data_IF_180964562073
#
_entry.id   IF_180964562073
#
_cell.length_a   1.000
_cell.length_b   1.000
_cell.length_c   1.000
_cell.angle_alpha   90.00
_cell.angle_beta   90.00
_cell.angle_gamma   90.00
#
_symmetry.space_group_name_H-M   'P 1'
#
loop_
_entity.id
_entity.type
_entity.pdbx_description
1 polymer ?
#
# COMPACT_ATOMS: atom_id res chain seq x y z
N UNK A 1 5.60 87.87 40.36
CA UNK A 1 5.01 86.91 41.14
C UNK A 1 3.66 86.98 40.69
N UNK A 2 2.97 86.63 39.83
CA UNK A 2 1.61 86.23 39.68
C UNK A 2 0.98 85.84 40.64
N UNK A 3 0.43 85.92 41.74
CA UNK A 3 -0.27 84.96 42.77
C UNK A 3 -1.31 84.30 41.50
N UNK A 4 -1.12 83.07 41.13
CA UNK A 4 -2.76 82.25 40.39
C UNK A 4 -3.28 82.18 41.82
N UNK A 5 -4.41 82.76 41.58
CA UNK A 5 -5.18 82.70 42.94
C UNK A 5 -5.51 81.61 43.61
N UNK A 6 -5.48 80.88 44.37
CA UNK A 6 -6.16 79.45 45.10
C UNK A 6 -7.16 79.22 44.47
N UNK A 7 -8.37 80.18 44.06
CA UNK A 7 -9.74 79.76 43.10
C UNK A 7 -9.09 78.96 41.24
N UNK A 8 -8.35 79.67 40.75
CA UNK A 8 -7.45 79.31 39.84
C UNK A 8 -7.04 77.50 39.88
N UNK A 9 -6.44 77.42 41.01
CA UNK A 9 -5.57 76.25 40.99
C UNK A 9 -6.71 75.31 41.30
N UNK A 10 -7.69 75.84 42.27
CA UNK A 10 -8.98 75.02 42.52
C UNK A 10 -10.03 74.70 41.46
N UNK A 11 -10.16 75.96 40.60
CA UNK A 11 -10.76 75.69 39.29
C UNK A 11 -10.10 74.75 38.01
N UNK A 12 -8.94 75.20 37.84
CA UNK A 12 -8.72 73.85 36.91
C UNK A 12 -7.90 72.06 37.87
N UNK A 13 -8.19 71.86 39.00
CA UNK A 13 -8.43 70.46 39.59
C UNK A 13 -9.43 70.15 39.18
N UNK A 14 -10.50 71.08 39.50
CA UNK A 14 -12.14 70.33 39.37
C UNK A 14 -11.99 70.31 37.57
N UNK A 15 -11.47 70.98 36.76
CA UNK A 15 -11.50 70.61 35.33
C UNK A 15 -10.41 69.56 35.32
N UNK A 16 -9.57 69.43 36.12
CA UNK A 16 -8.92 68.10 35.81
C UNK A 16 -9.16 66.91 36.03
N UNK A 17 -9.94 66.77 37.24
CA UNK A 17 -10.83 65.71 37.80
C UNK A 17 -12.09 65.05 37.26
N UNK A 18 -12.83 66.10 36.64
CA UNK A 18 -13.94 66.41 35.56
C UNK A 18 -13.28 65.39 34.73
N UNK A 19 -12.34 65.75 33.98
CA UNK A 19 -11.19 64.66 33.18
C UNK A 19 -10.93 63.16 33.15
N UNK A 20 -10.84 63.32 34.47
CA UNK A 20 -10.23 61.90 35.07
C UNK A 20 -11.68 60.94 35.01
N UNK A 21 -12.69 61.57 35.64
CA UNK A 21 -14.24 60.97 36.15
C UNK A 21 -14.39 60.90 34.32
N UNK A 22 -14.23 61.71 33.37
CA UNK A 22 -14.86 61.26 31.76
C UNK A 22 -14.27 60.06 31.41
N UNK A 23 -12.60 59.98 31.56
CA UNK A 23 -11.99 59.35 30.68
C UNK A 23 -12.07 57.34 31.77
N UNK A 24 -11.94 57.67 33.05
CA UNK A 24 -12.35 56.35 33.62
C UNK A 24 -13.78 56.30 33.17
N UNK A 25 -15.10 57.21 32.75
CA UNK A 25 -16.25 56.26 32.52
C UNK A 25 -15.70 56.05 30.92
N UNK A 26 -15.36 56.36 30.21
CA UNK A 26 -14.76 55.92 28.66
C UNK A 26 -14.36 54.58 28.91
N UNK A 27 -13.41 54.27 29.77
CA UNK A 27 -12.88 53.08 29.70
C UNK A 27 -14.00 51.99 30.58
N UNK A 28 -14.76 52.21 31.56
CA UNK A 28 -15.37 51.44 31.79
C UNK A 28 -16.83 51.26 30.55
N UNK A 29 -17.22 52.30 29.90
CA UNK A 29 -17.99 52.02 28.56
C UNK A 29 -16.62 50.81 27.61
N UNK A 30 -15.85 51.21 27.66
CA UNK A 30 -14.96 50.31 26.36
C UNK A 30 -14.73 49.02 26.80
N UNK A 31 -14.26 48.92 28.14
CA UNK A 31 -14.36 47.31 28.40
C UNK A 31 -15.61 46.31 28.75
N UNK A 32 -16.99 47.45 28.98
CA UNK A 32 -18.32 46.72 28.58
C UNK A 32 -18.41 46.32 27.00
N UNK A 33 -18.54 47.34 26.05
CA UNK A 33 -17.76 46.98 24.87
C UNK A 33 -17.26 45.79 24.21
N UNK A 34 -16.20 45.90 24.69
CA UNK A 34 -15.49 45.00 24.52
C UNK A 34 -15.85 43.60 24.75
N UNK A 35 -16.27 43.23 26.26
CA UNK A 35 -17.11 42.07 26.93
C UNK A 35 -18.50 41.74 26.03
N UNK A 36 -19.57 42.33 25.55
CA UNK A 36 -20.31 42.53 24.79
C UNK A 36 -20.04 41.87 23.72
N UNK A 37 -18.38 42.35 22.48
CA UNK A 37 -18.56 42.04 21.07
C UNK A 37 -17.73 40.75 21.81
N UNK A 38 -16.82 40.29 22.24
CA UNK A 38 -16.34 38.84 23.01
C UNK A 38 -17.38 38.08 23.15
N UNK A 39 -18.80 38.46 23.84
CA UNK A 39 -19.33 37.23 23.97
C UNK A 39 -20.15 36.95 22.44
N UNK A 40 -20.56 37.90 22.13
CA UNK A 40 -21.17 38.12 20.39
C UNK A 40 -20.14 37.02 19.44
N UNK A 41 -18.84 37.25 20.00
CA UNK A 41 -18.10 36.30 18.34
C UNK A 41 -18.37 34.98 19.64
N UNK A 42 -18.37 34.88 20.86
CA UNK A 42 -18.71 33.16 21.09
C UNK A 42 -19.97 32.96 20.64
N UNK A 43 -21.02 33.72 20.61
CA UNK A 43 -22.19 32.98 20.21
C UNK A 43 -22.29 32.99 18.73
N UNK A 44 -21.39 33.45 17.82
CA UNK A 44 -21.60 33.69 16.75
C UNK A 44 -20.34 32.50 15.58
N UNK A 45 -19.73 32.86 16.16
CA UNK A 45 -18.37 31.58 16.52
C UNK A 45 -18.66 30.58 17.17
N UNK A 46 -19.77 29.30 16.77
CA UNK A 46 -19.40 27.97 16.75
C UNK A 46 -18.53 27.78 16.15
N UNK A 47 -17.54 26.86 17.11
CA UNK A 47 -16.23 25.75 16.64
C UNK A 47 -17.23 24.63 16.84
N UNK A 48 -17.66 23.83 15.98
CA UNK A 48 -18.50 22.39 16.81
C UNK A 48 -17.53 21.64 17.11
N UNK A 49 -16.03 21.47 16.64
CA UNK A 49 -15.01 21.03 16.30
C UNK A 49 -14.60 20.85 17.92
N UNK A 50 -14.47 22.14 19.19
CA UNK A 50 -14.63 22.49 20.14
C UNK A 50 -15.53 22.23 21.16
N UNK A 51 -16.65 21.89 21.29
CA UNK A 51 -17.91 20.87 21.26
C UNK A 51 -17.79 19.51 21.21
N UNK A 52 -16.86 19.08 20.46
CA UNK A 52 -17.15 17.71 20.22
C UNK A 52 -16.55 16.92 21.83
N UNK A 53 -16.80 16.04 21.88
CA UNK A 53 -15.92 14.95 22.44
C UNK A 53 -14.29 14.62 22.16
N UNK A 54 -13.26 14.34 23.07
CA UNK A 54 -11.91 14.31 22.73
C UNK A 54 -11.80 12.90 21.56
N UNK A 55 -12.90 12.19 21.95
CA UNK A 55 -12.89 10.88 21.54
C UNK A 55 -13.40 11.11 19.62
N UNK A 56 -14.62 11.96 19.40
CA UNK A 56 -14.81 12.13 18.23
C UNK A 56 -13.76 12.83 17.25
N UNK A 57 -13.01 13.42 18.19
CA UNK A 57 -12.14 14.42 17.50
C UNK A 57 -10.72 13.79 17.12
N UNK A 58 -10.87 12.93 17.92
CA UNK A 58 -9.51 12.22 17.80
C UNK A 58 -9.95 11.16 16.74
N UNK A 59 -10.77 10.61 16.25
CA UNK A 59 -11.40 9.90 15.40
C UNK A 59 -11.55 10.77 13.92
N UNK A 60 -11.97 12.04 13.98
CA UNK A 60 -11.42 12.83 13.00
C UNK A 60 -10.36 13.42 12.59
N UNK A 61 -9.42 13.22 13.69
CA UNK A 61 -8.10 13.70 13.35
C UNK A 61 -7.79 12.24 12.40
N UNK A 62 -7.41 10.87 12.70
CA UNK A 62 -7.06 9.77 12.33
C UNK A 62 -7.71 9.75 10.61
N UNK A 63 -8.82 10.29 10.59
CA UNK A 63 -9.74 10.16 9.24
C UNK A 63 -8.99 11.56 8.50
N UNK A 64 -7.89 12.46 9.17
CA UNK A 64 -7.22 13.63 8.22
C UNK A 64 -5.91 12.76 7.62
N UNK A 65 -5.57 11.71 8.36
CA UNK A 65 -3.94 10.81 7.49
C UNK A 65 -4.70 10.38 6.37
N UNK A 66 -3.45 10.89 5.32
CA UNK A 66 -3.65 10.49 3.71
C UNK A 66 -4.20 8.69 3.67
N UNK A 67 -4.21 8.45 2.85
CA UNK A 67 -4.55 6.36 2.89
C UNK A 67 -3.35 6.36 2.25
N UNK A 68 -2.97 5.07 3.21
CA UNK A 68 -1.51 4.34 2.88
C UNK A 68 -1.21 3.97 2.33
N UNK A 69 -1.99 3.68 1.17
CA UNK A 69 -2.30 2.52 -0.04
C UNK A 69 -1.91 3.74 -1.36
N UNK A 70 -2.46 4.88 -1.33
CA UNK A 70 -2.21 5.91 -2.47
C UNK A 70 -1.03 6.67 -2.36
N UNK A 71 -0.35 6.92 -3.33
CA UNK A 71 0.98 7.67 -3.85
C UNK A 71 0.65 8.93 -3.55
N UNK A 72 1.19 9.25 -2.17
CA UNK A 72 1.26 10.76 -1.55
C UNK A 72 2.45 11.46 -1.97
N UNK A 73 1.85 12.55 -2.32
CA UNK A 73 2.29 14.01 -3.00
C UNK A 73 3.37 14.30 -0.92
N UNK A 74 4.80 14.33 -1.11
CA UNK A 74 5.03 14.94 -0.04
C UNK A 74 4.00 15.85 1.21
N UNK A 75 3.47 16.68 0.49
CA UNK A 75 2.77 17.50 1.47
C UNK A 75 2.14 17.12 2.58
N UNK A 76 1.55 16.08 1.89
CA UNK A 76 0.28 15.21 2.91
C UNK A 76 0.75 14.40 4.75
N UNK A 77 1.98 14.53 5.05
CA UNK A 77 2.83 14.05 5.77
C UNK A 77 2.82 15.20 6.93
N UNK A 78 2.42 16.60 7.00
CA UNK A 78 2.48 17.81 7.48
C UNK A 78 1.04 17.61 8.25
N UNK A 79 -0.19 16.92 8.39
CA UNK A 79 -1.43 17.42 8.68
C UNK A 79 -1.20 17.12 10.65
N UNK A 80 0.05 16.20 10.52
CA UNK A 80 -0.30 15.85 12.29
C UNK A 80 0.51 17.24 13.06
N UNK A 81 1.46 17.50 12.18
CA UNK A 81 2.63 18.82 12.84
C UNK A 81 1.23 20.17 12.53
N UNK A 82 0.11 20.34 11.69
CA UNK A 82 -0.93 21.24 11.81
C UNK A 82 -1.43 21.36 12.76
N UNK A 83 -2.45 19.70 12.85
CA UNK A 83 -3.47 19.64 14.18
C UNK A 83 -2.28 20.17 15.91
N UNK A 84 -1.26 20.52 15.78
CA UNK A 84 -0.49 20.84 17.05
C UNK A 84 -0.24 22.33 17.01
N UNK A 85 -0.66 22.60 15.85
CA UNK A 85 -0.58 24.53 16.11
C UNK A 85 -1.86 24.81 15.92
N UNK A 86 -3.23 24.26 15.90
CA UNK A 86 -4.10 25.26 15.84
C UNK A 86 -4.57 25.79 16.78
N UNK A 87 -4.86 24.69 17.90
CA UNK A 87 -5.07 25.34 19.32
C UNK A 87 -4.44 24.47 20.38
N UNK A 88 -4.77 25.17 21.67
CA UNK A 88 -4.27 24.22 22.39
C UNK A 88 -5.04 22.49 23.13
N UNK A 89 -6.25 23.04 22.90
CA UNK A 89 -6.86 22.12 23.07
C UNK A 89 -6.72 20.90 21.75
N UNK A 90 -6.72 21.01 20.81
CA UNK A 90 -5.93 20.63 19.78
C UNK A 90 -4.80 19.48 19.74
N UNK A 91 -3.77 20.85 19.99
CA UNK A 91 -2.73 19.96 20.07
C UNK A 91 -2.73 19.07 21.36
N UNK A 92 -3.19 19.50 22.50
CA UNK A 92 -3.46 17.81 23.66
C UNK A 92 -4.33 16.75 23.27
N UNK A 93 -5.07 17.22 22.05
CA UNK A 93 -6.18 15.65 21.87
C UNK A 93 -5.31 15.05 20.92
N UNK A 94 -4.54 15.44 20.06
CA UNK A 94 -3.61 15.07 19.29
C UNK A 94 -3.02 14.28 19.38
N UNK A 95 -1.88 14.76 20.70
CA UNK A 95 -0.73 14.11 21.82
C UNK A 95 -1.04 13.00 22.14
N UNK A 96 -2.70 12.88 22.45
CA UNK A 96 -3.04 12.08 23.44
C UNK A 96 -3.51 11.08 22.14
N UNK A 97 -3.50 10.85 20.82
CA UNK A 97 -4.02 9.90 20.33
C UNK A 97 -3.32 9.25 19.43
N UNK A 98 -2.74 8.11 20.20
CA UNK A 98 -1.36 7.51 19.27
C UNK A 98 -1.22 6.69 17.91
N UNK A 99 -2.63 6.69 17.36
CA UNK A 99 -2.52 6.33 15.74
C UNK A 99 -2.42 7.40 15.03
N UNK A 100 -2.08 8.45 15.81
CA UNK A 100 -1.71 9.75 14.62
C UNK A 100 0.13 9.72 14.63
N UNK A 101 0.64 9.32 15.24
CA UNK A 101 1.97 9.06 15.09
C UNK A 101 2.46 7.83 15.47
N UNK A 102 1.84 6.84 15.05
CA UNK A 102 2.34 5.30 14.65
C UNK A 102 3.26 5.00 13.25
N UNK A 103 2.94 6.12 12.60
CA UNK A 103 3.79 6.19 10.91
C UNK A 103 4.44 7.42 10.69
N UNK A 104 5.29 7.83 10.09
CA UNK A 104 6.29 8.66 9.84
C UNK A 104 7.22 8.70 9.14
N UNK A 105 6.63 9.72 7.67
CA UNK A 105 7.17 10.22 6.80
C UNK A 105 7.99 11.71 6.97
N UNK A 106 9.32 11.07 6.38
CA UNK A 106 9.95 12.59 6.72
C UNK A 106 11.10 12.32 5.38
N UNK A 107 11.05 13.62 4.54
CA UNK A 107 11.83 14.03 4.11
C UNK A 107 13.32 14.89 4.83
N UNK A 108 14.02 14.53 5.07
CA UNK A 108 15.48 15.31 5.77
C UNK A 108 15.57 16.29 5.31
N UNK A 109 15.73 16.78 4.11
CA UNK A 109 15.77 17.45 3.63
C UNK A 109 15.14 18.83 3.65
N UNK A 110 13.71 18.70 3.86
CA UNK A 110 12.76 19.99 3.81
C UNK A 110 12.90 19.71 5.42
N UNK A 111 13.99 19.53 6.37
CA UNK A 111 13.67 19.86 7.80
C UNK A 111 13.69 21.48 8.44
N UNK A 112 13.07 22.17 8.60
CA UNK A 112 14.12 23.10 9.85
C UNK A 112 14.78 22.98 10.92
N UNK A 113 15.38 24.27 10.71
CA UNK A 113 16.84 23.60 11.97
C UNK A 113 16.22 23.20 13.54
N UNK A 114 16.97 22.37 13.69
CA UNK A 114 17.04 22.11 15.00
C UNK A 114 16.10 21.85 16.11
N UNK A 115 15.13 23.14 16.34
CA UNK A 115 14.30 22.89 17.55
C UNK A 115 13.04 22.12 17.17
N UNK A 116 12.89 22.37 16.32
CA UNK A 116 11.49 21.75 15.63
C UNK A 116 11.66 20.46 15.38
N UNK A 117 12.81 20.22 15.52
CA UNK A 117 13.48 18.30 15.13
C UNK A 117 13.22 17.88 16.05
N UNK A 118 13.89 18.45 17.59
CA UNK A 118 13.68 18.17 18.88
C UNK A 118 12.27 17.54 19.69
N UNK A 119 11.74 18.53 18.69
CA UNK A 119 9.77 18.69 19.52
C UNK A 119 9.28 17.36 18.41
N UNK A 120 9.48 17.74 17.24
CA UNK A 120 8.83 16.79 16.37
C UNK A 120 9.52 14.88 16.65
N UNK A 121 10.69 14.69 17.24
CA UNK A 121 11.19 13.87 17.28
C UNK A 121 11.06 13.31 18.60
N UNK A 122 11.20 14.25 19.80
CA UNK A 122 10.33 14.07 20.92
C UNK A 122 8.92 13.78 20.97
N UNK A 123 8.00 14.36 20.38
CA UNK A 123 6.61 13.57 19.94
C UNK A 123 6.67 12.08 19.86
N UNK A 124 6.76 11.93 18.47
CA UNK A 124 7.05 10.48 17.85
C UNK A 124 7.47 9.23 18.84
N UNK A 125 8.86 9.62 19.57
CA UNK A 125 9.46 9.08 19.97
C UNK A 125 9.18 8.56 21.60
N UNK A 126 8.52 9.16 21.89
CA UNK A 126 7.69 8.88 23.13
C UNK A 126 6.86 7.41 23.28
N UNK A 127 6.13 7.52 22.26
CA UNK A 127 5.37 5.93 21.80
C UNK A 127 6.01 4.82 21.69
N UNK A 128 5.36 3.67 21.62
CA UNK A 128 5.78 2.18 21.87
C UNK A 128 6.38 1.38 20.70
N UNK A 129 5.76 1.59 19.73
CA UNK A 129 6.39 0.97 18.14
C UNK A 129 5.78 2.32 17.09
N UNK A 130 6.96 2.50 16.01
CA UNK A 130 7.44 3.54 15.12
C UNK A 130 7.30 3.01 13.41
N UNK A 131 6.89 3.38 12.68
CA UNK A 131 6.86 2.92 11.37
C UNK A 131 8.00 3.99 11.04
N UNK A 132 9.10 4.04 10.50
CA UNK A 132 9.50 4.88 10.01
C UNK A 132 9.75 5.11 8.06
N UNK A 133 9.82 6.08 7.90
CA UNK A 133 10.11 6.44 5.90
C UNK A 133 10.52 7.81 5.98
N UNK A 134 11.86 7.62 6.18
CA UNK A 134 13.15 7.93 5.87
C UNK A 134 13.35 8.54 3.87
N UNK A 135 13.86 9.41 3.70
CA UNK A 135 14.23 9.97 2.55
C UNK A 135 15.20 11.35 2.42
N UNK A 136 16.21 11.40 1.45
CA UNK A 136 17.33 12.46 1.72
C UNK A 136 18.43 12.03 2.40
N UNK A 137 19.61 13.47 2.68
CA UNK A 137 20.41 12.85 3.49
C UNK A 137 20.66 12.49 4.79
N UNK A 138 20.31 11.23 5.43
CA UNK A 138 20.06 10.85 6.71
C UNK A 138 20.94 11.23 7.93
N UNK A 139 22.31 11.87 7.13
CA UNK A 139 23.29 12.38 8.01
C UNK A 139 22.69 13.08 9.06
N UNK A 140 21.97 14.12 8.81
CA UNK A 140 20.78 15.05 10.09
C UNK A 140 19.93 14.44 10.43
N UNK A 141 19.25 13.04 10.33
CA UNK A 141 18.63 12.44 11.27
C UNK A 141 19.31 11.40 11.83
N UNK A 142 20.45 11.04 11.74
CA UNK A 142 21.33 9.83 12.36
C UNK A 142 20.93 9.62 14.32
N UNK A 143 21.66 11.06 14.96
CA UNK A 143 21.12 11.07 16.16
C UNK A 143 20.01 10.83 17.00
N UNK A 144 18.89 11.14 16.13
CA UNK A 144 17.33 10.59 16.56
C UNK A 144 17.01 9.09 16.50
N UNK A 145 17.93 8.99 15.39
CA UNK A 145 17.69 7.31 14.66
C UNK A 145 18.46 6.57 15.79
N UNK A 146 19.91 7.31 16.03
CA UNK A 146 20.24 6.27 17.10
C UNK A 146 19.64 6.18 18.23
N UNK A 147 18.91 7.35 18.92
CA UNK A 147 18.34 6.98 20.33
C UNK A 147 17.03 6.50 20.28
N UNK A 148 16.85 5.97 19.37
CA UNK A 148 15.31 5.44 19.19
C UNK A 148 15.25 4.28 18.30
N UNK A 149 16.03 3.52 17.54
CA UNK A 149 16.58 2.64 16.65
C UNK A 149 15.89 1.30 17.61
N UNK A 150 15.82 1.21 18.78
CA UNK A 150 15.12 -0.38 19.78
C UNK A 150 13.70 0.14 19.50
N UNK A 151 13.00 1.16 19.14
CA UNK A 151 11.99 1.12 19.39
C UNK A 151 10.99 1.36 18.01
N UNK A 152 12.29 1.17 16.66
CA UNK A 152 11.63 1.25 15.28
C UNK A 152 11.04 -0.26 15.16
N UNK A 153 9.72 -0.33 14.70
CA UNK A 153 9.29 -1.67 13.91
C UNK A 153 9.11 -1.60 12.65
N UNK A 154 9.22 -0.91 11.77
CA UNK A 154 8.83 -0.43 10.19
C UNK A 154 10.01 0.49 10.08
N UNK A 155 11.07 0.01 9.28
CA UNK A 155 11.74 1.49 8.35
C UNK A 155 12.35 1.43 6.64
N UNK A 156 11.75 2.64 6.10
CA UNK A 156 11.73 2.44 4.83
C UNK A 156 12.78 3.14 4.92
N UNK A 157 13.70 3.22 4.01
CA UNK A 157 14.71 3.82 3.07
C UNK A 157 14.74 4.25 1.63
N UNK A 158 14.36 5.56 1.41
CA UNK A 158 14.19 6.61 0.29
C UNK A 158 15.97 6.84 0.05
N UNK A 159 16.60 6.55 0.45
CA UNK A 159 18.16 7.78 0.02
C UNK A 159 19.09 6.66 -0.63
N UNK A 160 20.28 7.64 -0.78
CA UNK A 160 21.76 6.86 -1.10
C UNK A 160 22.09 6.08 -0.97
N UNK A 161 22.99 5.11 -1.60
CA UNK A 161 23.96 3.98 -1.39
C UNK A 161 24.40 4.92 -0.08
N UNK A 162 25.50 5.91 -0.15
CA UNK A 162 25.92 6.34 1.01
C UNK A 162 25.16 6.35 2.69
N UNK A 163 24.24 7.02 2.12
CA UNK A 163 23.40 7.07 3.76
C UNK A 163 22.67 5.71 4.26
N UNK A 164 22.91 4.82 3.68
CA UNK A 164 22.39 3.29 4.05
C UNK A 164 24.25 2.98 4.50
N UNK A 165 25.05 3.02 3.83
CA UNK A 165 26.44 2.46 4.79
C UNK A 165 26.51 3.62 5.82
N UNK A 166 26.21 4.52 5.78
CA UNK A 166 26.37 5.60 7.22
C UNK A 166 25.35 4.90 8.34
N UNK A 167 24.34 4.58 8.17
CA UNK A 167 23.39 3.41 8.66
C UNK A 167 24.29 2.15 9.89
N UNK A 168 24.67 1.40 8.06
CA UNK A 168 25.54 0.55 8.54
C UNK A 168 26.47 0.64 9.74
N UNK A 169 26.83 1.56 9.18
CA UNK A 169 28.08 1.81 9.86
C UNK A 169 27.91 2.31 11.71
N UNK A 170 26.73 2.71 11.67
CA UNK A 170 25.83 3.69 12.77
C UNK A 170 26.09 2.26 13.99
N UNK A 171 25.92 1.04 13.68
CA UNK A 171 25.48 -0.16 14.25
C UNK A 171 24.17 0.32 15.21
N UNK A 172 23.35 0.34 14.89
CA UNK A 172 22.05 0.08 15.45
C UNK A 172 21.56 -0.44 16.18
N UNK A 173 20.97 -0.31 17.26
CA UNK A 173 20.17 -1.60 17.64
C UNK A 173 18.84 -2.25 17.16
N UNK A 174 18.13 -2.59 16.63
CA UNK A 174 16.76 -2.63 16.09
C UNK A 174 16.09 -3.66 16.68
N UNK A 175 15.65 -3.80 18.30
CA UNK A 175 15.07 -4.77 18.66
C UNK A 175 13.75 -5.33 18.68
N UNK A 176 13.08 -4.17 17.70
CA UNK A 176 11.87 -4.09 17.20
C UNK A 176 11.26 -4.72 15.94
N UNK A 177 12.84 -4.41 15.13
CA UNK A 177 12.39 -4.16 13.76
C UNK A 177 11.79 -5.16 13.03
N UNK A 178 10.54 -5.71 12.79
CA UNK A 178 9.86 -6.70 11.85
C UNK A 178 10.24 -6.48 10.33
N UNK A 179 10.41 -5.13 9.76
CA UNK A 179 9.94 -4.43 8.39
C UNK A 179 10.93 -3.89 7.99
N UNK A 180 11.55 -4.21 6.58
CA UNK A 180 13.24 -3.05 6.68
C UNK A 180 12.56 -3.01 4.84
N UNK A 181 12.78 -1.72 4.27
CA UNK A 181 12.49 -1.58 3.25
C UNK A 181 13.46 -0.71 2.35
N UNK A 182 14.27 -0.89 1.59
CA UNK A 182 15.43 -0.21 1.18
C UNK A 182 14.85 0.52 -0.84
N UNK A 183 14.92 1.63 -1.16
CA UNK A 183 14.78 1.60 -2.46
C UNK A 183 16.06 1.88 -3.53
N UNK A 184 16.36 1.22 -4.58
CA UNK A 184 17.43 1.95 -4.97
C UNK A 184 17.34 2.70 -6.33
N UNK A 185 16.24 3.56 -5.80
CA UNK A 185 15.81 4.67 -7.11
C UNK A 185 16.72 6.16 -6.99
N UNK A 186 17.32 6.13 -5.49
CA UNK A 186 18.25 7.20 -5.51
C UNK A 186 19.51 6.78 -4.94
N UNK A 187 20.34 5.26 -5.48
CA UNK A 187 21.57 4.88 -5.72
C UNK A 187 22.63 5.56 -6.94
N UNK A 188 23.67 5.72 -6.73
CA UNK A 188 24.25 5.93 -7.78
C UNK A 188 24.65 4.57 -8.79
N UNK A 189 24.99 5.12 -10.07
CA UNK A 189 25.59 3.78 -10.65
C UNK A 189 26.47 3.06 -10.07
N UNK A 190 26.65 1.71 -10.35
CA UNK A 190 27.32 0.56 -9.76
C UNK A 190 27.50 0.78 -7.92
N UNK A 191 26.81 1.28 -7.49
CA UNK A 191 26.96 1.83 -6.16
C UNK A 191 26.19 0.15 -5.16
N UNK A 192 26.78 -0.45 -3.98
CA UNK A 192 26.49 -1.08 -3.70
C UNK A 192 26.49 -0.90 -2.36
N UNK A 193 25.80 -1.82 -1.48
CA UNK A 193 25.07 -1.63 0.10
C UNK A 193 25.33 -3.37 0.74
N UNK A 194 26.45 -3.58 1.68
CA UNK A 194 26.28 -4.50 2.37
C UNK A 194 25.27 -4.41 3.85
N UNK A 195 24.09 -4.97 4.55
CA UNK A 195 23.12 -4.74 4.98
C UNK A 195 23.76 -6.15 6.14
N UNK A 196 24.65 -6.66 5.80
CA UNK A 196 24.08 -8.17 6.43
C UNK A 196 24.71 -7.76 8.34
N UNK A 197 25.66 -6.82 7.95
CA UNK A 197 25.85 -6.05 9.94
C UNK A 197 24.60 -5.16 10.45
N UNK A 198 23.43 -4.96 9.98
CA UNK A 198 22.56 -4.25 10.04
C UNK A 198 21.42 -5.04 10.68
N UNK A 199 21.66 -6.34 9.63
CA UNK A 199 20.18 -7.23 9.61
C UNK A 199 20.72 -8.45 11.24
N UNK A 200 22.02 -8.53 10.89
CA UNK A 200 22.60 -9.01 12.71
C UNK A 200 22.27 -8.30 13.69
N UNK A 201 21.72 -6.83 13.91
CA UNK A 201 21.06 -6.49 15.06
C UNK A 201 19.68 -6.33 14.97
N UNK A 202 18.81 -6.52 13.81
CA UNK A 202 17.57 -6.59 14.08
C UNK A 202 16.76 -8.37 14.15
N UNK A 203 17.21 -8.96 15.07
CA UNK A 203 16.80 -9.77 15.51
C UNK A 203 15.16 -10.50 15.54
N UNK A 204 14.34 -9.31 15.10
CA UNK A 204 12.43 -10.09 14.67
C UNK A 204 12.50 -9.72 13.13
N UNK A 205 13.72 -9.21 12.25
CA UNK A 205 13.04 -9.11 10.80
C UNK A 205 12.44 -10.41 10.11
N UNK A 206 11.58 -10.18 9.62
CA UNK A 206 10.41 -11.44 8.92
C UNK A 206 10.17 -10.38 7.52
N UNK A 207 10.41 -9.48 7.44
CA UNK A 207 9.67 -9.13 6.09
C UNK A 207 10.67 -7.93 5.24
N UNK A 208 11.21 -8.14 4.02
CA UNK A 208 12.44 -7.53 3.46
C UNK A 208 12.15 -7.26 2.87
N UNK A 209 11.69 -6.00 1.95
CA UNK A 209 11.58 -5.51 0.56
C UNK A 209 13.35 -4.35 -0.03
N UNK A 210 13.55 -4.82 -0.94
CA UNK A 210 15.04 -4.61 -1.64
C UNK A 210 14.48 -4.13 -3.19
N UNK A 211 15.34 -3.09 -3.07
CA UNK A 211 15.20 -3.10 -4.82
C UNK A 211 16.79 -3.43 -5.67
N UNK A 212 16.96 -4.41 -6.40
CA UNK A 212 18.15 -5.13 -6.48
C UNK A 212 19.62 -5.12 -5.58
N UNK A 213 19.66 -4.61 -4.64
CA UNK A 213 20.31 -5.18 -3.64
C UNK A 213 20.78 -6.59 -3.47
N UNK A 214 21.94 -7.47 -3.94
CA UNK A 214 22.04 -8.69 -4.60
C UNK A 214 22.20 -9.78 -3.33
N UNK A 215 21.38 -10.64 -3.43
CA UNK A 215 21.09 -11.93 -2.37
C UNK A 215 22.24 -11.91 -0.79
N UNK A 216 23.46 -12.03 -1.51
CA UNK A 216 24.98 -12.26 -0.71
C UNK A 216 24.90 -10.88 0.31
N UNK A 217 23.93 -9.47 -0.22
CA UNK A 217 24.49 -8.51 0.72
C UNK A 217 23.03 -8.51 1.98
N UNK A 218 22.71 -9.62 2.33
CA UNK A 218 21.41 -10.03 3.35
C UNK A 218 21.61 -11.25 3.72
N UNK A 219 22.47 -12.01 3.56
CA UNK A 219 22.42 -13.69 3.57
C UNK A 219 22.70 -13.95 5.53
N UNK A 220 22.82 -12.61 6.01
CA UNK A 220 22.17 -12.62 7.78
C UNK A 220 20.79 -12.97 8.06
N UNK A 221 19.98 -12.95 7.16
CA UNK A 221 18.57 -12.36 7.37
C UNK A 221 18.00 -14.22 6.79
N UNK A 222 18.51 -15.50 6.28
CA UNK A 222 18.17 -16.49 5.74
C UNK A 222 17.61 -17.04 6.54
N UNK A 223 17.20 -17.34 7.77
CA UNK A 223 16.86 -18.19 8.83
C UNK A 223 15.54 -17.15 9.32
N UNK A 224 15.50 -15.83 9.30
CA UNK A 224 14.57 -14.71 10.14
C UNK A 224 13.43 -14.73 9.32
N UNK A 225 13.35 -14.36 7.79
CA UNK A 225 12.74 -13.68 6.78
C UNK A 225 11.47 -15.03 6.41
N UNK A 226 10.58 -14.67 6.10
CA UNK A 226 9.20 -15.12 5.70
C UNK A 226 8.64 -14.46 4.60
N UNK A 227 9.15 -13.28 4.67
CA UNK A 227 8.65 -12.35 3.57
C UNK A 227 9.60 -11.67 3.03
N UNK A 228 9.98 -11.71 1.42
CA UNK A 228 10.94 -10.74 1.14
C UNK A 228 9.73 -10.33 -0.60
N UNK A 229 10.21 -8.95 -1.22
CA UNK A 229 10.23 -8.21 -2.18
C UNK A 229 11.46 -8.26 -2.51
N UNK A 230 11.83 -8.55 -4.07
CA UNK A 230 13.04 -7.79 -4.86
C UNK A 230 12.68 -7.31 -6.15
N UNK A 231 13.10 -6.45 -6.48
CA UNK A 231 12.96 -5.65 -7.86
C UNK A 231 13.88 -5.59 -8.34
N UNK A 232 14.03 -5.53 -9.73
CA UNK A 232 15.03 -5.80 -10.69
C UNK A 232 16.05 -6.69 -10.12
N UNK A 233 15.84 -7.88 -10.56
CA UNK A 233 16.60 -8.86 -10.18
C UNK A 233 17.19 -10.08 -11.11
N UNK A 234 17.81 -10.28 -11.80
CA UNK A 234 18.20 -11.40 -12.68
C UNK A 234 17.65 -13.28 -12.08
N UNK A 235 17.19 -13.82 -13.25
CA UNK A 235 16.60 -14.95 -12.74
C UNK A 235 17.28 -16.27 -11.75
N UNK A 236 18.84 -15.56 -12.28
CA UNK A 236 19.98 -16.47 -11.49
C UNK A 236 19.80 -15.99 -9.96
N UNK A 237 19.44 -14.68 -9.49
CA UNK A 237 19.34 -13.81 -8.20
C UNK A 237 18.09 -14.43 -7.64
N UNK A 238 16.74 -14.83 -8.34
CA UNK A 238 15.69 -15.42 -7.93
C UNK A 238 15.78 -16.80 -7.31
N UNK A 239 16.59 -17.15 -8.56
CA UNK A 239 16.84 -19.01 -7.62
C UNK A 239 18.05 -18.99 -6.49
N UNK A 240 18.84 -18.24 -6.52
CA UNK A 240 19.74 -17.59 -5.03
C UNK A 240 18.88 -17.85 -4.04
N UNK A 241 17.99 -16.81 -4.03
CA UNK A 241 17.28 -16.35 -2.76
C UNK A 241 16.56 -17.72 -2.73
N UNK A 242 15.76 -18.30 -3.81
CA UNK A 242 15.06 -19.35 -3.34
C UNK A 242 16.26 -20.56 -2.67
N UNK A 243 16.83 -20.38 -2.99
CA UNK A 243 17.83 -21.61 -2.28
C UNK A 243 18.49 -20.85 -0.25
N UNK A 244 18.91 -19.67 -0.38
CA UNK A 244 19.55 -19.47 0.66
C UNK A 244 18.55 -19.01 1.76
N UNK A 245 17.12 -19.18 1.23
CA UNK A 245 16.33 -17.94 2.54
C UNK A 245 15.03 -19.75 2.68
N UNK A 246 15.59 -20.87 3.49
CA UNK A 246 14.84 -21.74 3.63
C UNK A 246 13.22 -21.43 4.21
N UNK A 247 13.31 -20.51 5.30
CA UNK A 247 12.45 -20.46 6.16
C UNK A 247 11.13 -19.10 5.36
N UNK A 248 11.24 -18.94 4.08
CA UNK A 248 10.29 -17.94 3.17
C UNK A 248 9.36 -18.26 2.91
N UNK A 249 8.01 -17.70 3.06
CA UNK A 249 6.34 -18.02 2.94
C UNK A 249 6.28 -17.48 1.40
N UNK A 250 6.80 -16.38 1.39
CA UNK A 250 6.20 -15.20 0.39
C UNK A 250 7.65 -14.97 -0.56
N UNK A 251 7.25 -14.87 -1.84
CA UNK A 251 8.22 -14.10 -2.41
C UNK A 251 7.56 -13.36 -3.61
N UNK A 252 7.60 -12.22 -3.82
CA UNK A 252 7.53 -11.18 -4.45
C UNK A 252 9.03 -11.18 -5.48
N UNK A 253 9.05 -11.30 -6.45
CA UNK A 253 10.34 -11.23 -7.33
C UNK A 253 9.84 -10.39 -8.30
N UNK A 254 10.61 -9.63 -9.38
CA UNK A 254 10.39 -8.73 -10.08
C UNK A 254 11.60 -8.90 -11.13
N UNK A 255 11.77 -9.35 -12.14
CA UNK A 255 13.49 -9.70 -13.20
C UNK A 255 13.39 -8.60 -13.76
N UNK A 256 14.71 -7.76 -13.72
CA UNK A 256 14.98 -7.06 -14.30
C UNK A 256 14.62 -7.20 -16.12
N UNK A 257 14.31 -6.61 -17.20
CA UNK A 257 14.38 -6.48 -18.35
C UNK A 257 15.59 -6.11 -18.49
N UNK A 258 16.86 -7.05 -18.91
CA UNK A 258 17.99 -6.48 -19.48
C UNK A 258 17.78 -6.64 -20.78
N UNK A 259 18.14 -5.71 -21.64
CA UNK A 259 18.17 -5.45 -22.57
C UNK A 259 19.83 -6.38 -23.26
N UNK A 260 18.66 -7.64 -23.81
CA UNK A 260 19.49 -8.98 -23.92
C UNK A 260 20.56 -8.59 -25.19
N UNK A 261 21.89 -8.90 -24.54
CA UNK A 261 22.71 -9.21 -25.39
C UNK A 261 22.40 -11.11 -25.80
N UNK A 262 22.55 -11.47 -26.89
CA UNK A 262 22.42 -12.64 -27.57
C UNK A 262 22.91 -13.93 -26.94
N UNK A 263 23.05 -13.71 -25.45
CA UNK A 263 24.39 -14.76 -25.20
C UNK A 263 23.83 -15.33 -24.00
N UNK A 264 22.55 -14.91 -22.92
CA UNK A 264 21.90 -15.54 -22.49
C UNK A 264 20.61 -15.98 -22.21
N UNK A 265 19.97 -16.19 -23.64
CA UNK A 265 18.96 -17.27 -23.99
C UNK A 265 19.02 -19.00 -23.93
N UNK A 266 20.41 -19.30 -23.38
CA UNK A 266 20.68 -20.61 -23.38
C UNK A 266 21.48 -20.94 -22.04
N UNK A 267 20.95 -20.10 -20.71
CA UNK A 267 21.30 -20.04 -19.19
C UNK A 267 20.70 -21.50 -18.63
N UNK A 268 21.27 -22.61 -19.10
CA UNK A 268 20.52 -24.20 -18.14
C UNK A 268 20.76 -23.67 -16.76
N UNK A 269 19.79 -23.47 -15.82
CA UNK A 269 19.64 -23.07 -14.88
C UNK A 269 19.80 -24.28 -13.64
N UNK A 270 20.27 -24.49 -12.76
CA UNK A 270 19.46 -25.93 -11.80
C UNK A 270 18.36 -25.71 -11.07
N UNK A 271 17.72 -26.68 -11.29
CA UNK A 271 16.64 -26.90 -10.47
C UNK A 271 16.74 -26.59 -9.50
N UNK A 272 15.59 -25.86 -8.32
CA UNK A 272 15.74 -25.22 -7.32
C UNK A 272 14.25 -26.19 -6.52
N UNK A 273 14.58 -26.43 -5.58
CA UNK A 273 13.40 -26.56 -4.88
C UNK A 273 13.50 -26.01 -3.49
N UNK A 274 12.10 -25.52 -3.07
CA UNK A 274 11.49 -24.49 -1.74
C UNK A 274 10.65 -25.18 -1.02
N UNK A 275 10.89 -25.46 0.55
CA UNK A 275 9.76 -26.50 0.82
C UNK A 275 9.02 -26.11 1.25
N UNK A 276 9.14 -24.81 1.85
CA UNK A 276 7.88 -24.19 2.59
C UNK A 276 7.42 -22.92 1.82
N UNK A 277 7.52 -22.69 0.59
CA UNK A 277 7.05 -21.35 0.03
C UNK A 277 5.53 -22.10 -0.07
N UNK A 278 4.82 -20.25 0.06
CA UNK A 278 3.76 -20.64 -0.10
C UNK A 278 2.87 -19.75 -0.80
N UNK A 279 3.72 -18.83 -1.15
CA UNK A 279 3.01 -17.22 -2.03
C UNK A 279 4.23 -16.87 -3.11
N UNK A 280 3.92 -17.12 -4.41
CA UNK A 280 5.19 -16.87 -5.37
C UNK A 280 4.23 -15.71 -6.55
N UNK A 281 5.13 -14.52 -6.16
CA UNK A 281 4.75 -13.64 -7.20
C UNK A 281 6.05 -13.29 -8.70
N UNK A 282 5.99 -13.88 -9.80
CA UNK A 282 7.04 -13.63 -10.44
C UNK A 282 6.77 -12.51 -11.73
N UNK A 283 7.30 -11.77 -12.47
CA UNK A 283 6.95 -11.34 -13.71
C UNK A 283 7.68 -11.86 -15.05
N UNK A 284 8.49 -12.89 -14.72
CA UNK A 284 9.14 -13.55 -15.49
C UNK A 284 8.54 -15.31 -15.51
N UNK A 285 7.99 -15.63 -16.74
CA UNK A 285 7.58 -17.32 -16.03
C UNK A 285 8.46 -18.48 -16.33
N UNK A 286 10.10 -17.79 -17.25
CA UNK A 286 10.89 -18.47 -17.75
C UNK A 286 12.02 -19.46 -16.59
N UNK A 287 11.77 -18.21 -15.54
CA UNK A 287 12.24 -18.53 -13.95
C UNK A 287 11.62 -20.01 -13.50
N UNK A 288 10.44 -20.18 -13.91
CA UNK A 288 9.11 -21.33 -13.48
C UNK A 288 9.67 -22.28 -13.43
N UNK A 289 10.47 -22.40 -14.67
CA UNK A 289 11.15 -24.32 -15.41
C UNK A 289 11.81 -24.60 -14.29
N UNK A 290 12.76 -23.57 -13.46
CA UNK A 290 13.61 -24.10 -12.46
C UNK A 290 13.40 -24.00 -11.41
N UNK A 291 11.81 -23.91 -10.75
CA UNK A 291 11.35 -24.30 -9.66
C UNK A 291 10.55 -25.68 -9.48
N UNK A 292 10.63 -25.53 -7.87
CA UNK A 292 10.03 -27.14 -7.56
C UNK A 292 9.38 -26.86 -6.17
N UNK A 293 8.23 -26.36 -5.96
CA UNK A 293 7.48 -25.74 -4.92
C UNK A 293 6.20 -26.25 -4.35
N UNK A 294 6.51 -27.29 -3.30
CA UNK A 294 5.46 -28.52 -3.00
C UNK A 294 4.48 -27.62 -2.24
N UNK A 295 4.76 -26.74 -1.42
CA UNK A 295 3.76 -26.00 -0.84
C UNK A 295 3.22 -24.86 -1.06
N UNK A 296 3.00 -24.60 -2.40
CA UNK A 296 2.66 -23.53 -3.09
C UNK A 296 0.91 -23.57 -2.85
N UNK A 297 0.92 -22.51 -2.72
CA UNK A 297 -0.99 -22.31 -2.41
C UNK A 297 -1.05 -21.06 -3.49
N UNK A 298 -0.42 -19.51 -3.60
CA UNK A 298 -0.72 -18.70 -4.53
C UNK A 298 0.36 -18.87 -5.61
N UNK A 299 0.06 -18.20 -6.33
CA UNK A 299 0.94 -17.63 -7.77
C UNK A 299 0.54 -16.89 -9.05
N UNK A 300 1.71 -15.83 -8.83
CA UNK A 300 1.06 -14.40 -9.84
C UNK A 300 2.10 -14.55 -10.64
N UNK A 301 1.39 -14.46 -12.09
CA UNK A 301 2.70 -14.14 -12.91
C UNK A 301 2.06 -13.42 -14.22
N UNK A 302 3.09 -12.66 -14.65
CA UNK A 302 2.53 -11.54 -16.02
C UNK A 302 2.20 -12.65 -17.10
N UNK A 303 3.28 -12.79 -18.08
CA UNK A 303 3.13 -14.09 -19.14
C UNK A 303 3.52 -15.58 -18.40
N UNK A 304 2.47 -16.08 -18.00
CA UNK A 304 2.74 -17.69 -17.88
C UNK A 304 1.86 -18.45 -18.99
N UNK A 305 3.19 -19.20 -19.79
CA UNK A 305 2.76 -20.22 -20.84
C UNK A 305 2.56 -21.89 -19.88
N UNK A 306 1.37 -22.36 -20.67
CA UNK A 306 0.09 -23.52 -19.86
C UNK A 306 1.79 -24.87 -19.52
N UNK A 307 2.63 -24.94 -20.90
CA UNK A 307 4.12 -25.49 -20.72
C UNK A 307 4.87 -25.52 -19.34
N UNK A 308 4.92 -24.22 -19.24
CA UNK A 308 5.96 -24.11 -18.00
C UNK A 308 5.02 -23.93 -16.27
N UNK A 309 3.73 -23.98 -16.38
CA UNK A 309 2.31 -23.98 -15.03
C UNK A 309 2.71 -25.55 -15.27
N UNK A 310 2.47 -26.67 -16.03
CA UNK A 310 2.35 -27.80 -16.12
C UNK A 310 3.84 -28.55 -15.30
N UNK A 311 4.62 -28.44 -15.83
CA UNK A 311 6.13 -28.88 -15.43
C UNK A 311 5.99 -28.03 -14.27
N UNK A 312 6.21 -27.14 -14.15
CA UNK A 312 5.87 -26.60 -12.54
C UNK A 312 4.88 -27.67 -11.44
N UNK A 313 3.74 -28.22 -11.82
CA UNK A 313 2.82 -28.80 -11.21
C UNK A 313 2.91 -30.08 -10.99
N UNK A 314 4.00 -30.89 -12.21
CA UNK A 314 4.44 -32.34 -12.63
C UNK A 314 5.86 -32.48 -11.50
N UNK A 315 6.63 -31.22 -11.35
CA UNK A 315 8.03 -31.37 -10.63
C UNK A 315 7.66 -31.02 -9.05
N UNK A 316 6.62 -30.38 -8.46
CA UNK A 316 5.97 -30.21 -7.26
C UNK A 316 5.17 -30.90 -6.80
N UNK A 317 4.63 -32.33 -7.44
CA UNK A 317 4.02 -33.26 -6.72
C UNK A 317 2.60 -32.97 -6.99
N UNK A 318 1.74 -32.28 -8.02
CA UNK A 318 0.48 -31.35 -7.69
C UNK A 318 0.27 -30.50 -6.57
N UNK A 319 1.35 -29.16 -6.13
CA UNK A 319 1.13 -28.58 -5.07
C UNK A 319 -0.49 -28.15 -4.91
N UNK A 320 -0.68 -27.72 -3.44
CA UNK A 320 -2.12 -27.51 -2.93
C UNK A 320 -2.28 -26.06 -3.58
N UNK A 321 -2.61 -25.70 -4.75
CA UNK A 321 -2.35 -24.18 -5.13
C UNK A 321 -4.05 -24.20 -5.23
N UNK A 322 -4.69 -22.93 -4.92
CA UNK A 322 -5.65 -22.04 -4.36
C UNK A 322 -5.42 -21.17 -5.24
N UNK A 323 -4.86 -20.22 -5.25
CA UNK A 323 -4.83 -18.88 -5.92
C UNK A 323 -3.95 -18.62 -7.08
N UNK A 324 -4.47 -18.36 -8.28
CA UNK A 324 -3.67 -18.03 -9.67
C UNK A 324 -3.98 -16.85 -10.11
N UNK A 325 -3.00 -16.05 -10.43
CA UNK A 325 -3.31 -14.76 -11.52
C UNK A 325 -2.49 -14.68 -12.35
N UNK A 326 -2.92 -14.79 -13.52
CA UNK A 326 -1.85 -15.13 -14.68
C UNK A 326 -2.48 -14.05 -15.87
N UNK A 327 -1.49 -13.77 -17.18
CA UNK A 327 -2.19 -13.24 -18.28
C UNK A 327 -1.98 -14.29 -19.15
N UNK A 328 -3.11 -15.32 -19.74
CA UNK A 328 -3.03 -16.31 -20.34
C UNK A 328 -1.96 -16.03 -21.84
N UNK A 329 -1.24 -16.86 -22.22
CA UNK A 329 -0.65 -16.91 -23.23
C UNK A 329 -2.07 -16.81 -24.48
N UNK A 330 -2.04 -15.81 -24.95
CA UNK A 330 -3.16 -15.14 -26.27
C UNK A 330 -3.23 -17.37 -27.54
N UNK A 331 -1.70 -17.68 -27.68
CA UNK A 331 -1.20 -18.64 -28.70
C UNK A 331 -1.39 -20.21 -27.81
N UNK A 332 -1.67 -19.81 -26.84
CA UNK A 332 -1.51 -21.41 -26.18
C UNK A 332 -3.62 -21.76 -25.72
N UNK A 333 -3.98 -22.89 -26.32
CA UNK A 333 -4.88 -23.87 -26.69
C UNK A 333 -4.65 -24.96 -25.31
N UNK A 334 -3.82 -24.93 -24.36
CA UNK A 334 -3.49 -25.81 -23.73
C UNK A 334 -3.90 -25.76 -22.48
N UNK A 335 -4.27 -24.85 -21.88
CA UNK A 335 -4.23 -24.10 -20.27
C UNK A 335 -5.48 -25.04 -20.04
N UNK A 336 -6.53 -25.22 -20.84
CA UNK A 336 -8.07 -26.14 -20.50
C UNK A 336 -7.27 -27.36 -19.81
N UNK A 337 -6.10 -28.31 -20.26
CA UNK A 337 -5.98 -29.31 -20.17
C UNK A 337 -5.03 -29.26 -18.71
N UNK A 338 -4.59 -28.20 -18.27
CA UNK A 338 -3.92 -27.59 -16.88
C UNK A 338 -4.71 -27.59 -16.26
N UNK A 339 -6.17 -26.74 -16.22
CA UNK A 339 -7.13 -26.13 -15.26
C UNK A 339 -7.82 -27.79 -14.75
N UNK A 340 -8.01 -28.93 -15.86
CA UNK A 340 -7.79 -29.73 -15.20
C UNK A 340 -7.97 -30.57 -13.65
N UNK A 341 -6.68 -30.58 -13.88
CA UNK A 341 -5.46 -31.08 -12.59
C UNK A 341 -5.37 -29.91 -11.67
N UNK A 342 -6.03 -28.30 -11.61
CA UNK A 342 -6.18 -27.64 -10.59
C UNK A 342 -7.69 -28.13 -9.82
N UNK A 343 -7.56 -29.27 -9.07
CA UNK A 343 -8.78 -29.36 -8.64
C UNK A 343 -9.25 -28.50 -7.14
N UNK A 344 -8.28 -28.17 -6.68
CA UNK A 344 -8.03 -27.37 -5.04
C UNK A 344 -8.08 -25.68 -5.72
N UNK A 345 -7.91 -25.05 -7.30
CA UNK A 345 -8.14 -24.13 -7.10
C UNK A 345 -9.25 -23.36 -6.48
N UNK A 346 -9.27 -22.34 -5.75
CA UNK A 346 -10.36 -21.62 -5.28
C UNK A 346 -10.56 -20.25 -5.85
N UNK A 347 -9.58 -19.94 -6.24
CA UNK A 347 -9.71 -18.30 -6.92
C UNK A 347 -8.80 -18.25 -8.29
N UNK A 348 -9.75 -17.52 -8.90
CA UNK A 348 -8.65 -17.22 -10.82
C UNK A 348 -8.66 -16.11 -10.92
N UNK A 349 -7.83 -15.30 -11.52
CA UNK A 349 -7.51 -14.11 -11.91
C UNK A 349 -7.46 -13.85 -13.12
N UNK A 350 -7.94 -14.09 -14.19
CA UNK A 350 -7.45 -14.07 -15.42
C UNK A 350 -7.07 -12.43 -16.07
N UNK A 351 -6.28 -11.80 -16.83
CA UNK A 351 -5.28 -10.76 -16.82
C UNK A 351 -5.77 -11.08 -18.33
N UNK A 352 -6.31 -10.21 -19.31
CA UNK A 352 -5.93 -10.06 -20.90
C UNK A 352 -6.16 -11.53 -21.79
N UNK A 353 -7.16 -12.16 -21.16
CA UNK A 353 -7.39 -13.45 -22.04
C UNK A 353 -7.91 -12.97 -23.51
N UNK A 354 -7.64 -14.04 -24.57
CA UNK A 354 -7.56 -13.94 -25.60
C UNK A 354 -8.85 -14.07 -26.18
N UNK A 355 -9.79 -13.82 -26.84
CA UNK A 355 -11.60 -14.27 -27.10
C UNK A 355 -11.95 -15.78 -27.51
N UNK A 356 -10.42 -16.35 -28.05
CA UNK A 356 -11.26 -17.85 -28.48
C UNK A 356 -11.22 -18.75 -26.99
N UNK A 357 -9.49 -18.27 -26.47
CA UNK A 357 -9.51 -18.92 -25.31
C UNK A 357 -10.38 -18.50 -24.07
N UNK A 358 -11.10 -17.52 -24.14
CA UNK A 358 -12.46 -17.27 -23.37
C UNK A 358 -13.64 -18.40 -23.25
N UNK A 359 -14.27 -18.51 -24.89
CA UNK A 359 -14.99 -19.34 -25.25
C UNK A 359 -14.71 -20.38 -25.23
N UNK A 360 -13.55 -20.88 -25.48
CA UNK A 360 -13.36 -22.40 -24.83
C UNK A 360 -13.08 -22.58 -23.10
N UNK A 361 -12.89 -21.54 -22.33
CA UNK A 361 -12.72 -21.54 -21.02
C UNK A 361 -14.23 -21.51 -20.18
N UNK A 362 -14.94 -20.75 -20.87
CA UNK A 362 -16.33 -21.16 -20.26
C UNK A 362 -17.69 -22.09 -20.63
N UNK A 363 -17.06 -22.76 -22.14
CA UNK A 363 -17.42 -23.63 -22.70
C UNK A 363 -17.73 -24.76 -21.63
N UNK A 364 -16.04 -24.91 -21.38
CA UNK A 364 -15.81 -26.49 -20.58
C UNK A 364 -16.24 -26.02 -19.02
N UNK A 365 -16.13 -24.80 -18.73
CA UNK A 365 -16.81 -24.43 -16.83
C UNK A 365 -18.30 -24.32 -17.07
N UNK A 366 -19.02 -24.33 -18.09
CA UNK A 366 -20.15 -24.76 -18.06
C UNK A 366 -20.86 -25.83 -17.64
N UNK A 367 -20.36 -26.80 -18.33
CA UNK A 367 -20.84 -28.53 -18.56
C UNK A 367 -20.08 -29.36 -17.57
N UNK A 368 -18.45 -29.32 -17.64
CA UNK A 368 -17.74 -30.33 -17.10
C UNK A 368 -17.30 -30.13 -15.20
N UNK A 369 -18.05 -31.09 -14.67
CA UNK A 369 -18.16 -31.06 -13.28
C UNK A 369 -16.55 -31.06 -12.40
N UNK A 370 -15.73 -31.86 -13.28
CA UNK A 370 -14.38 -31.78 -12.97
C UNK A 370 -13.81 -30.43 -13.38
N UNK A 371 -13.73 -30.03 -14.35
CA UNK A 371 -13.16 -28.42 -14.30
C UNK A 371 -13.51 -27.51 -13.52
N UNK A 372 -12.30 -27.11 -12.74
CA UNK A 372 -12.17 -26.24 -11.79
C UNK A 372 -13.01 -25.95 -10.47
N UNK A 373 -13.43 -27.59 -10.12
CA UNK A 373 -14.70 -28.20 -9.24
C UNK A 373 -14.64 -26.80 -7.53
N UNK A 374 -13.54 -26.61 -7.38
CA UNK A 374 -13.26 -25.66 -6.09
C UNK A 374 -13.73 -24.23 -6.43
N UNK A 375 -13.28 -23.77 -7.66
CA UNK A 375 -13.63 -22.16 -7.82
C UNK A 375 -15.01 -21.45 -7.32
N UNK A 376 -14.52 -20.99 -6.41
CA UNK A 376 -15.32 -19.93 -5.97
C UNK A 376 -15.65 -18.19 -6.05
N UNK A 377 -13.81 -18.18 -6.89
CA UNK A 377 -13.94 -16.40 -6.93
C UNK A 377 -13.06 -16.22 -8.31
N UNK A 378 -14.14 -16.25 -9.26
CA UNK A 378 -13.37 -15.94 -10.62
C UNK A 378 -13.14 -14.21 -11.11
N UNK A 379 -12.31 -14.13 -11.57
CA UNK A 379 -12.05 -12.55 -12.02
C UNK A 379 -11.66 -12.46 -13.20
N UNK A 380 -12.02 -11.53 -14.35
CA UNK A 380 -12.15 -11.35 -15.86
C UNK A 380 -11.65 -9.77 -15.81
N UNK A 381 -10.32 -9.73 -16.36
CA UNK A 381 -9.79 -8.31 -16.65
C UNK A 381 -9.78 -8.28 -18.54
N UNK A 382 -10.11 -7.54 -18.99
CA UNK A 382 -9.60 -7.29 -20.59
C UNK A 382 -9.35 -5.74 -21.12
N UNK A 383 -8.81 -5.48 -22.09
CA UNK A 383 -8.64 -4.54 -22.80
C UNK A 383 -9.72 -3.96 -23.93
N UNK A 384 -10.54 -3.14 -23.80
CA UNK A 384 -11.89 -2.93 -24.98
C UNK A 384 -11.02 -2.32 -26.37
N UNK A 385 -9.78 -1.66 -26.19
CA UNK A 385 -9.61 -1.65 -27.65
C UNK A 385 -8.63 -2.53 -27.86
N UNK A 386 -8.33 -3.78 -27.64
CA UNK A 386 -7.53 -4.63 -28.57
C UNK A 386 -8.13 -5.31 -29.26
N UNK A 387 -8.16 -5.79 -30.21
CA UNK A 387 -9.05 -6.25 -31.31
C UNK A 387 -9.25 -8.18 -31.23
N UNK A 388 -7.92 -8.58 -30.16
CA UNK A 388 -7.79 -9.98 -30.11
C UNK A 388 -8.22 -10.38 -28.73
N UNK A 389 -9.03 -9.25 -28.06
CA UNK A 389 -9.89 -9.45 -26.40
C UNK A 389 -10.44 -9.55 -26.62
N UNK A 390 -11.73 -10.18 -25.73
CA UNK A 390 -13.05 -10.30 -25.60
C UNK A 390 -13.46 -8.41 -25.43
N UNK A 391 -14.56 -7.97 -26.25
CA UNK A 391 -15.25 -6.91 -25.89
C UNK A 391 -16.29 -7.35 -24.88
N UNK A 392 -16.57 -6.46 -24.38
CA UNK A 392 -17.19 -6.29 -22.62
C UNK A 392 -19.00 -6.74 -23.33
N UNK A 393 -19.56 -6.80 -24.48
CA UNK A 393 -20.77 -6.97 -24.80
C UNK A 393 -20.39 -8.45 -25.16
N UNK A 394 -19.25 -9.02 -26.11
CA UNK A 394 -19.44 -10.58 -26.09
C UNK A 394 -18.99 -11.12 -24.97
N UNK A 395 -18.43 -10.22 -23.79
CA UNK A 395 -17.94 -11.11 -22.55
C UNK A 395 -19.48 -11.38 -21.27
N UNK A 396 -20.33 -10.25 -21.56
CA UNK A 396 -21.53 -10.31 -21.14
C UNK A 396 -22.48 -11.43 -21.39
N UNK A 397 -22.98 -11.44 -22.68
CA UNK A 397 -23.05 -12.44 -23.21
C UNK A 397 -22.67 -14.02 -23.05
N UNK A 398 -21.69 -14.26 -23.15
CA UNK A 398 -21.05 -15.61 -22.88
C UNK A 398 -21.09 -15.96 -21.48
N UNK A 399 -20.34 -15.06 -20.41
CA UNK A 399 -20.08 -15.51 -19.16
C UNK A 399 -21.45 -15.65 -18.38
N UNK A 400 -21.95 -14.88 -18.29
CA UNK A 400 -23.25 -15.11 -17.66
C UNK A 400 -23.99 -16.30 -17.45
N UNK A 401 -24.66 -16.53 -18.48
CA UNK A 401 -25.44 -17.82 -18.66
C UNK A 401 -24.06 -19.34 -18.52
N UNK A 402 -23.28 -18.71 -18.72
CA UNK A 402 -22.10 -20.21 -18.54
C UNK A 402 -21.87 -20.16 -17.07
N UNK A 403 -21.69 -19.37 -16.23
CA UNK A 403 -21.93 -19.45 -15.09
C UNK A 403 -22.78 -19.81 -14.09
N UNK A 404 -24.68 -19.20 -14.91
CA UNK A 404 -25.41 -19.92 -14.35
C UNK A 404 -25.58 -21.10 -14.62
N UNK A 405 -25.22 -21.98 -15.54
CA UNK A 405 -25.12 -23.49 -15.97
C UNK A 405 -24.01 -23.65 -15.08
N UNK A 406 -22.70 -23.49 -14.89
CA UNK A 406 -21.89 -24.11 -13.45
C UNK A 406 -22.39 -23.66 -12.04
N UNK A 407 -23.17 -23.11 -11.85
CA UNK A 407 -23.96 -22.98 -10.38
C UNK A 407 -24.77 -24.31 -10.04
N UNK A 408 -25.85 -24.60 -11.53
CA UNK A 408 -26.91 -25.42 -11.16
C UNK A 408 -25.81 -26.87 -11.61
N UNK A 409 -24.49 -27.74 -11.57
CA UNK A 409 -24.10 -28.59 -11.73
C UNK A 409 -24.00 -29.27 -10.34
N UNK A 410 -24.14 -30.70 -10.66
CA UNK A 410 -23.98 -31.44 -9.46
C UNK A 410 -22.67 -31.33 -9.44
N UNK A 411 -22.22 -31.51 -7.66
CA UNK A 411 -21.15 -31.90 -7.40
C UNK A 411 -20.30 -30.49 -7.49
N UNK A 412 -20.07 -29.57 -8.15
CA UNK A 412 -19.25 -28.39 -7.75
C UNK A 412 -19.62 -27.27 -7.11
N UNK A 413 -18.39 -26.46 -6.93
CA UNK A 413 -19.06 -25.78 -5.59
C UNK A 413 -19.37 -24.43 -6.21
N UNK A 414 -20.43 -23.35 -6.31
CA UNK A 414 -20.71 -22.37 -6.96
C UNK A 414 -20.43 -21.44 -6.84
N UNK A 415 -20.01 -20.59 -7.65
CA UNK A 415 -19.36 -19.04 -7.74
C UNK A 415 -20.19 -17.90 -6.75
N UNK A 416 -19.15 -18.15 -5.73
CA UNK A 416 -19.01 -16.88 -4.25
C UNK A 416 -19.06 -15.48 -5.29
N UNK A 417 -18.13 -15.28 -6.27
CA UNK A 417 -17.74 -13.81 -6.18
C UNK A 417 -17.42 -14.11 -8.03
N UNK A 418 -17.96 -12.98 -8.69
CA UNK A 418 -17.87 -12.66 -10.20
C UNK A 418 -16.94 -11.43 -10.30
N UNK A 419 -16.03 -11.65 -11.13
CA UNK A 419 -15.53 -9.77 -11.44
C UNK A 419 -15.36 -9.86 -12.69
N UNK A 420 -15.73 -8.93 -13.65
CA UNK A 420 -15.61 -8.78 -14.52
C UNK A 420 -15.28 -7.10 -15.10
N UNK A 421 -14.05 -6.50 -15.66
CA UNK A 421 -13.56 -5.53 -15.46
C UNK A 421 -12.98 -5.37 -17.11
N UNK A 422 -13.49 -3.88 -17.75
CA UNK A 422 -13.02 -3.99 -19.07
C UNK A 422 -12.37 -2.75 -18.48
N UNK A 423 -10.83 -2.28 -19.08
CA UNK A 423 -10.43 -1.63 -19.05
C UNK A 423 -10.61 -0.84 -20.24
N UNK A 424 -10.98 0.49 -20.11
CA UNK A 424 -10.99 1.49 -21.41
C UNK A 424 -10.02 2.41 -20.88
N UNK A 425 -9.70 3.20 -22.38
CA UNK A 425 -8.38 3.92 -22.50
C UNK A 425 -9.02 5.43 -22.15
N UNK A 426 -10.52 5.55 -22.37
CA UNK A 426 -10.94 7.05 -22.34
C UNK A 426 -12.00 6.84 -20.79
N UNK A 427 -12.22 7.46 -20.04
CA UNK A 427 -12.93 7.31 -19.08
C UNK A 427 -14.77 8.16 -19.50
N UNK A 428 -14.15 8.16 -20.57
CA UNK A 428 -15.75 8.75 -21.60
C UNK A 428 -16.72 7.73 -22.08
N UNK A 429 -15.96 6.69 -22.25
CA UNK A 429 -16.16 5.52 -22.72
C UNK A 429 -17.67 5.10 -22.49
N UNK A 430 -18.69 4.67 -23.03
CA UNK A 430 -20.07 4.73 -22.62
C UNK A 430 -20.18 3.27 -22.91
N UNK A 431 -20.83 2.21 -22.48
CA UNK A 431 -21.49 1.18 -23.07
C UNK A 431 -22.70 0.89 -22.84
N UNK A 432 -23.48 0.32 -24.22
CA UNK A 432 -24.81 -0.06 -24.18
C UNK A 432 -25.11 -1.48 -24.20
N UNK A 433 -25.28 -1.66 -22.85
CA UNK A 433 -25.40 -3.61 -22.62
C UNK A 433 -27.21 -3.34 -22.74
N UNK A 434 -27.68 -4.03 -23.49
CA UNK A 434 -29.04 -4.82 -23.16
C UNK A 434 -29.81 -5.12 -21.89
N UNK A 435 -30.33 -4.79 -21.48
CA UNK A 435 -31.40 -5.06 -20.35
C UNK A 435 -31.48 -6.75 -20.01
N UNK A 436 -31.31 -6.98 -21.19
CA UNK A 436 -31.94 -9.13 -21.30
C UNK A 436 -30.62 -9.39 -20.73
N UNK A 437 -29.16 -9.04 -21.09
CA UNK A 437 -27.80 -9.16 -21.28
C UNK A 437 -27.77 -9.60 -19.33
N UNK A 438 -27.95 -7.89 -19.06
CA UNK A 438 -27.58 -7.51 -17.67
C UNK A 438 -28.59 -8.47 -16.19
N UNK A 439 -29.75 -9.06 -16.97
CA UNK A 439 -30.65 -9.77 -16.12
C UNK A 439 -30.00 -10.81 -15.41
N UNK A 440 -29.46 -11.76 -16.30
CA UNK A 440 -28.58 -12.89 -15.70
C UNK A 440 -27.65 -12.35 -14.35
N UNK A 441 -26.74 -11.26 -14.61
CA UNK A 441 -25.62 -10.64 -13.59
C UNK A 441 -27.13 -10.48 -12.59
N UNK A 442 -27.81 -9.74 -12.57
CA UNK A 442 -28.47 -9.38 -11.08
C UNK A 442 -29.07 -10.47 -10.90
N UNK A 443 -29.79 -11.83 -11.55
CA UNK A 443 -30.34 -13.38 -10.85
C UNK A 443 -28.95 -13.52 -10.11
N UNK A 444 -27.80 -13.66 -10.65
CA UNK A 444 -26.50 -14.40 -9.52
C UNK A 444 -26.43 -13.27 -8.37
N UNK A 445 -26.61 -11.72 -8.72
CA UNK A 445 -26.72 -11.01 -7.30
C UNK A 445 -27.86 -11.40 -6.57
N UNK A 446 -28.89 -11.60 -6.82
CA UNK A 446 -30.18 -11.87 -5.96
C UNK A 446 -29.78 -13.71 -5.48
N UNK A 447 -29.04 -14.24 -6.19
CA UNK A 447 -28.82 -15.92 -5.51
C UNK A 447 -27.71 -15.72 -4.25
N UNK A 448 -27.23 -14.69 -4.58
CA UNK A 448 -26.12 -14.39 -3.04
C UNK A 448 -24.40 -14.03 -3.95
N UNK A 449 -24.46 -13.75 -5.35
CA UNK A 449 -23.19 -14.17 -5.54
C UNK A 449 -22.36 -12.66 -5.93
N UNK A 450 -21.56 -12.14 -5.15
CA UNK A 450 -20.90 -11.09 -5.30
C UNK A 450 -20.29 -11.00 -6.72
N UNK A 451 -21.43 -10.04 -7.25
CA UNK A 451 -21.23 -9.91 -8.75
C UNK A 451 -20.54 -8.35 -8.89
N UNK A 452 -19.35 -7.86 -9.58
CA UNK A 452 -19.16 -6.58 -10.08
C UNK A 452 -19.10 -6.78 -11.53
N UNK A 453 -19.81 -5.97 -12.45
CA UNK A 453 -19.86 -6.40 -14.21
C UNK A 453 -19.26 -4.73 -14.58
N UNK A 454 -17.99 -3.79 -14.98
CA UNK A 454 -18.00 -2.66 -15.08
C UNK A 454 -16.52 -1.96 -15.66
N UNK A 455 -16.24 -1.24 -15.72
CA UNK A 455 -14.72 -0.33 -15.86
C UNK A 455 -14.29 -0.05 -14.69
N UNK A 456 -12.77 0.59 -14.77
CA UNK A 456 -12.39 0.61 -13.56
C UNK A 456 -13.30 1.83 -12.91
N UNK A 457 -13.60 2.99 -13.64
CA UNK A 457 -14.04 3.60 -12.95
C UNK A 457 -15.86 3.76 -12.48
N UNK A 458 -16.49 2.62 -13.49
CA UNK A 458 -17.88 2.69 -13.13
C UNK A 458 -18.71 1.21 -13.44
N UNK A 459 -19.58 0.63 -12.17
CA UNK A 459 -20.02 -0.36 -12.55
C UNK A 459 -21.37 -0.29 -13.13
N UNK A 460 -22.03 -1.34 -13.73
CA UNK A 460 -23.39 -1.62 -14.43
C UNK A 460 -23.92 -2.83 -13.51
N UNK A 461 -23.52 -3.41 -12.39
CA UNK A 461 -24.25 -4.10 -11.50
C UNK A 461 -24.40 -3.98 -10.53
#
# INVERSE_FOLDING_TARGET
MGTSSTAQLRAHLDEVRSHIRKDVQNLAELEAYQAAVHDELIRVASFPILSLPAEITSAIFVHCLPNQDEPTDADSDVVQLVLLHVCKTWARIALDTPQLWSFLRINVDLIPPGWVMDLIVGAWFRRRLIELDLSGTLQKFMQPLVKNAPKVSALTLRSRAVDVQDLVAAQLDFQQLHELSISRQHFEDGATVDLNALIARAPKLGVLHIDGIPPSAFAAAQHQLTDLRCYCYTPLQVLEVVRQFPNLLRLDARVAIVDQSDDDDDADYEVVTHPNLTHLRLDDADTLCYLTLPCLQALETIELPAEALSALLERSESPPLRQLRMYPDPASEDFISVFLTLAHLASLDLRFPSTEFTRLFFKQLSVDTHFLRALRDLRLEWHESVPSQIGLVFAVDLIGPAVVKRNALQDVQPLESLKLVARVQSPWTSFRIHEEMLATYRELKREGVDVYLGTTSESYV
#
